data_IF_999212921775
#
_entry.id   IF_999212921775
#
_cell.length_a   1.000
_cell.length_b   1.000
_cell.length_c   1.000
_cell.angle_alpha   90.00
_cell.angle_beta   90.00
_cell.angle_gamma   90.00
#
_symmetry.space_group_name_H-M   'P 1'
#
loop_
_entity.id
_entity.type
_entity.pdbx_description
1 polymer ?
#
# COMPACT_ATOMS: atom_id res chain seq x y z
N UNK A 1 -0.74 8.33 -0.13
CA UNK A 1 -1.11 9.82 0.47
C UNK A 1 0.33 10.11 1.10
N UNK A 2 0.55 11.46 0.90
CA UNK A 2 1.74 11.94 1.81
C UNK A 2 1.85 12.98 2.78
N UNK A 3 2.44 12.74 3.38
CA UNK A 3 2.44 14.11 5.20
C UNK A 3 3.39 15.27 4.49
N UNK A 4 4.79 14.51 3.96
CA UNK A 4 5.78 15.52 3.91
C UNK A 4 6.35 15.43 2.77
N UNK A 5 7.09 16.63 1.77
CA UNK A 5 7.83 16.73 0.25
C UNK A 5 8.82 14.86 0.41
N UNK A 6 9.41 15.42 1.53
CA UNK A 6 10.42 13.79 1.27
C UNK A 6 9.67 12.32 1.21
N UNK A 7 8.22 12.54 1.79
CA UNK A 7 7.55 11.21 1.40
C UNK A 7 6.81 11.19 0.36
N UNK A 8 6.97 12.03 -0.54
CA UNK A 8 6.31 12.06 -1.57
C UNK A 8 7.60 11.56 -2.57
N UNK A 9 8.86 12.40 -2.50
CA UNK A 9 9.77 11.78 -3.44
C UNK A 9 10.27 10.69 -3.26
N UNK A 10 9.98 10.60 -2.45
CA UNK A 10 10.45 8.83 -1.72
C UNK A 10 9.38 7.95 -2.09
N UNK A 11 8.26 7.67 -2.70
CA UNK A 11 7.03 7.26 -3.04
C UNK A 11 7.45 7.29 -4.50
N UNK A 12 7.29 8.52 -4.98
CA UNK A 12 7.68 8.29 -6.66
C UNK A 12 8.96 7.67 -6.57
N UNK A 13 10.14 8.03 -6.31
CA UNK A 13 11.29 6.63 -6.49
C UNK A 13 11.07 5.58 -6.55
N UNK A 14 10.28 5.00 -5.28
CA UNK A 14 9.91 3.57 -5.02
C UNK A 14 8.93 2.55 -6.48
N UNK A 15 7.98 4.06 -6.36
CA UNK A 15 6.92 3.84 -7.75
C UNK A 15 7.58 3.30 -8.94
N UNK A 16 8.52 3.98 -9.52
CA UNK A 16 9.00 3.99 -10.66
C UNK A 16 10.09 2.95 -10.11
N UNK A 17 10.87 2.37 -9.74
CA UNK A 17 11.85 1.08 -9.22
C UNK A 17 10.81 -0.26 -9.29
N UNK A 18 9.34 0.13 -8.43
CA UNK A 18 8.75 -1.60 -8.69
C UNK A 18 7.68 -1.29 -9.76
N UNK A 19 7.65 -0.20 -10.91
CA UNK A 19 6.88 -0.36 -11.70
C UNK A 19 7.51 -1.15 -12.86
N UNK A 20 8.97 -0.69 -12.72
CA UNK A 20 9.66 -0.98 -13.97
C UNK A 20 10.18 -2.46 -14.07
N UNK A 21 10.89 -2.91 -12.37
CA UNK A 21 11.13 -3.92 -11.96
C UNK A 21 10.32 -5.30 -11.98
N UNK A 22 9.05 -4.86 -11.13
CA UNK A 22 7.97 -5.97 -10.79
C UNK A 22 6.55 -6.34 -11.59
N UNK A 23 6.26 -5.03 -12.04
CA UNK A 23 4.85 -4.94 -12.23
C UNK A 23 4.57 -4.29 -13.68
N UNK A 24 5.89 -4.21 -14.73
CA UNK A 24 6.03 -4.21 -16.29
C UNK A 24 5.32 -2.92 -16.76
N UNK A 25 5.29 -1.82 -15.87
CA UNK A 25 5.03 -0.35 -16.46
C UNK A 25 3.24 -0.63 -15.77
N UNK A 26 2.78 -1.26 -15.41
CA UNK A 26 1.58 -1.24 -14.71
C UNK A 26 0.93 -0.56 -13.87
N UNK A 27 1.53 -0.22 -12.74
CA UNK A 27 1.24 0.65 -11.69
C UNK A 27 0.49 2.03 -11.43
N UNK A 28 -0.81 1.64 -11.33
CA UNK A 28 -1.67 3.17 -11.08
C UNK A 28 -1.88 3.41 -9.76
N UNK A 29 -0.91 3.32 -8.89
CA UNK A 29 -1.13 4.19 -7.28
C UNK A 29 -0.83 5.64 -7.84
N UNK A 30 -2.55 6.06 -6.66
CA UNK A 30 -2.07 7.55 -6.68
C UNK A 30 -1.29 8.50 -5.67
N UNK A 31 -0.63 9.32 -5.66
CA UNK A 31 0.61 9.56 -4.90
C UNK A 31 -0.31 10.87 -4.93
N UNK A 32 -0.81 11.36 -3.86
CA UNK A 32 -1.23 12.79 -3.58
C UNK A 32 -0.65 13.21 -2.32
N UNK A 33 -0.91 14.32 -1.65
CA UNK A 33 -1.27 14.84 -0.35
C UNK A 33 -1.96 14.15 0.86
N UNK A 34 -1.51 13.62 2.40
CA UNK A 34 -2.48 13.54 2.70
C UNK A 34 -3.71 14.62 2.95
N UNK A 35 -5.06 14.17 2.52
CA UNK A 35 -5.98 14.67 3.23
C UNK A 35 -6.77 14.74 4.85
N UNK A 36 -7.89 15.01 5.05
CA UNK A 36 -8.56 14.27 6.52
C UNK A 36 -8.71 13.12 6.34
N UNK A 37 -8.52 12.96 7.35
CA UNK A 37 -8.84 11.26 7.57
C UNK A 37 -9.88 11.00 8.66
N UNK A 38 -10.40 9.79 8.43
CA UNK A 38 -11.98 9.45 8.98
C UNK A 38 -11.76 8.21 9.51
N UNK A 39 -11.65 8.05 10.81
CA UNK A 39 -10.88 6.55 11.29
C UNK A 39 -12.40 5.82 11.37
N UNK A 40 -12.29 4.85 10.45
CA UNK A 40 -13.31 3.58 10.92
C UNK A 40 -13.61 3.16 12.27
N UNK A 41 -14.93 2.67 12.04
CA UNK A 41 -15.52 2.12 13.59
C UNK A 41 -14.20 1.39 14.29
N UNK A 42 -14.72 1.18 15.04
CA UNK A 42 -14.08 0.06 16.46
C UNK A 42 -13.68 -1.35 15.79
N UNK A 43 -14.95 -2.03 15.11
CA UNK A 43 -14.87 -3.20 14.87
C UNK A 43 -14.09 -3.72 13.53
N UNK A 44 -14.20 -2.65 12.98
CA UNK A 44 -13.14 -2.32 11.90
C UNK A 44 -11.61 -2.78 12.38
N UNK A 45 -11.27 -2.31 13.32
CA UNK A 45 -9.86 -2.13 13.87
C UNK A 45 -9.45 -3.76 14.16
N UNK A 46 -8.72 -4.15 14.04
CA UNK A 46 -7.92 -5.31 13.83
C UNK A 46 -8.79 -6.09 13.90
N UNK A 47 -9.54 -6.23 13.12
CA UNK A 47 -10.06 -7.23 12.39
C UNK A 47 -9.87 -8.45 12.23
N UNK A 48 -9.18 -8.91 11.50
CA UNK A 48 -8.57 -10.24 11.07
C UNK A 48 -7.99 -11.28 12.39
N UNK A 49 -7.35 -10.01 13.36
CA UNK A 49 -6.58 -10.56 14.51
C UNK A 49 -7.68 -11.42 14.99
N UNK A 50 -8.80 -10.24 15.25
CA UNK A 50 -10.45 -10.60 16.11
C UNK A 50 -10.66 -11.81 15.83
N UNK A 51 -10.92 -12.07 14.39
CA UNK A 51 -11.90 -13.10 13.91
C UNK A 51 -10.57 -13.87 12.51
N UNK A 52 -9.78 -14.85 12.76
CA UNK A 52 -9.04 -15.41 11.86
C UNK A 52 -9.73 -15.81 10.70
N UNK A 53 -10.57 -16.32 10.70
CA UNK A 53 -11.46 -16.76 9.36
C UNK A 53 -12.18 -16.13 8.81
N UNK A 54 -12.42 -14.32 9.16
CA UNK A 54 -12.92 -13.69 8.77
C UNK A 54 -12.03 -13.49 6.75
N UNK A 55 -13.26 -12.66 6.21
CA UNK A 55 -12.83 -12.58 4.83
C UNK A 55 -11.71 -11.77 4.22
N UNK A 56 -10.89 -12.49 3.39
CA UNK A 56 -9.82 -11.74 3.24
C UNK A 56 -9.90 -11.90 1.44
N UNK A 57 -9.52 -10.91 0.72
CA UNK A 57 -9.05 -10.86 -1.21
C UNK A 57 -7.89 -11.65 -0.67
N UNK A 58 -8.13 -12.98 -1.87
CA UNK A 58 -6.68 -13.83 -2.21
C UNK A 58 -5.29 -13.24 -3.02
N UNK A 59 -5.38 -11.56 -3.21
CA UNK A 59 -4.76 -10.97 -3.83
C UNK A 59 -3.86 -10.49 -2.37
N UNK A 60 -4.12 -9.81 -1.27
CA UNK A 60 -3.48 -9.65 0.07
C UNK A 60 -2.67 -10.86 0.17
N UNK A 61 -1.49 -11.04 -0.46
CA UNK A 61 -0.48 -12.03 0.79
C UNK A 61 0.65 -11.82 0.43
N UNK A 62 1.86 -11.98 0.96
CA UNK A 62 2.93 -11.76 0.60
C UNK A 62 3.86 -11.77 -0.53
N UNK A 63 3.92 -11.56 -1.57
CA UNK A 63 4.39 -11.93 -2.86
C UNK A 63 5.71 -12.42 -2.51
N UNK A 64 6.31 -13.35 -3.42
CA UNK A 64 7.91 -13.72 -3.28
C UNK A 64 8.72 -13.23 -4.50
N UNK A 65 8.89 -11.63 -4.36
CA UNK A 65 9.22 -10.42 -5.21
C UNK A 65 11.27 -10.84 -4.62
N UNK A 66 11.90 -10.51 -5.69
CA UNK A 66 13.19 -10.68 -5.41
C UNK A 66 13.17 -8.94 -4.75
N UNK A 67 14.59 -8.71 -4.10
CA UNK A 67 14.88 -7.25 -3.22
C UNK A 67 14.65 -6.43 -4.63
N UNK A 68 14.67 -5.24 -4.18
CA UNK A 68 14.53 -4.13 -4.95
C UNK A 68 15.83 -3.15 -5.59
N UNK A 69 15.90 -3.34 -6.87
CA UNK A 69 17.26 -2.32 -6.94
C UNK A 69 17.39 -1.17 -7.15
#
# INVERSE_FOLDING_TARGET
>A
YFHSPEQERVAREVTEKVNSQWWGGKVVTEIVPAGKWWTAEEYHQLYLERNPDGYECPSHYLRPFKDLE
#
